data_IF_859492521415
#
_entry.id   IF_859492521415
#
_cell.length_a   1.000
_cell.length_b   1.000
_cell.length_c   1.000
_cell.angle_alpha   90.00
_cell.angle_beta   90.00
_cell.angle_gamma   90.00
#
_symmetry.space_group_name_H-M   'P 1'
#
loop_
_entity.id
_entity.type
_entity.pdbx_description
1 polymer ?
#
# COMPACT_ATOMS: atom_id res chain seq x y z
N UNK A 1 -2.87 18.82 -39.93
CA UNK A 1 -2.63 18.80 -38.47
C UNK A 1 -0.91 18.87 -37.96
N UNK A 2 -0.54 19.73 -37.46
CA UNK A 2 1.05 19.86 -36.89
C UNK A 2 0.93 19.04 -35.44
N UNK A 3 1.80 17.69 -35.05
CA UNK A 3 1.92 17.13 -34.01
C UNK A 3 1.78 18.04 -32.64
N UNK A 4 2.59 19.28 -32.99
CA UNK A 4 2.45 20.73 -31.85
C UNK A 4 1.21 21.04 -31.40
N UNK A 5 0.62 20.77 -32.30
CA UNK A 5 -0.89 21.55 -31.88
C UNK A 5 -1.99 20.49 -31.91
N UNK A 6 -2.03 19.24 -32.33
CA UNK A 6 -2.51 18.51 -31.63
C UNK A 6 -2.09 18.04 -29.98
N UNK A 7 -1.19 18.17 -29.80
CA UNK A 7 0.21 18.15 -28.15
C UNK A 7 -0.63 18.81 -27.40
N UNK A 8 -0.92 20.53 -28.14
CA UNK A 8 -1.15 21.63 -27.30
C UNK A 8 -2.94 21.39 -27.02
N UNK A 9 -3.28 20.82 -28.03
CA UNK A 9 -4.87 20.88 -27.54
C UNK A 9 -5.45 19.61 -27.03
N UNK A 10 -4.93 19.00 -26.26
CA UNK A 10 -5.22 17.28 -25.43
C UNK A 10 -4.47 18.29 -24.41
N UNK A 11 -3.38 19.25 -23.88
CA UNK A 11 -2.69 19.58 -22.82
C UNK A 11 -3.70 20.34 -22.42
N UNK A 12 -4.52 21.20 -23.05
CA UNK A 12 -5.06 22.53 -22.49
C UNK A 12 -6.91 21.74 -22.39
N UNK A 13 -7.39 21.09 -22.92
CA UNK A 13 -8.46 19.96 -23.19
C UNK A 13 -8.59 19.30 -21.84
N UNK A 14 -8.02 18.45 -21.28
CA UNK A 14 -8.08 17.33 -20.14
C UNK A 14 -8.46 18.31 -18.86
N UNK A 15 -9.48 17.59 -17.93
CA UNK A 15 -9.15 18.37 -16.74
C UNK A 15 -8.50 17.59 -15.94
N UNK A 16 -8.23 18.77 -14.87
CA UNK A 16 -7.29 18.87 -13.52
C UNK A 16 -7.49 16.80 -13.37
N UNK A 17 -8.60 16.55 -12.77
CA UNK A 17 -8.67 15.16 -12.37
C UNK A 17 -8.64 14.19 -13.37
N UNK A 18 -8.51 14.07 -14.49
CA UNK A 18 -8.53 13.07 -15.68
C UNK A 18 -6.62 13.46 -15.78
N UNK A 19 -6.55 14.54 -15.68
CA UNK A 19 -4.60 14.18 -15.47
C UNK A 19 -4.31 13.77 -14.50
N UNK A 20 -4.51 14.23 -13.24
CA UNK A 20 -4.23 13.46 -12.03
C UNK A 20 -4.68 11.70 -12.08
N UNK A 21 -5.74 11.16 -13.02
CA UNK A 21 -5.52 9.82 -12.95
C UNK A 21 -4.86 9.51 -13.16
N UNK A 22 -4.46 9.80 -15.08
CA UNK A 22 -3.37 9.20 -15.56
C UNK A 22 -1.84 9.50 -14.84
N UNK A 23 -1.42 10.44 -14.20
CA UNK A 23 -0.66 10.44 -13.42
C UNK A 23 -0.29 9.08 -12.89
N UNK A 24 -1.14 8.84 -11.82
CA UNK A 24 -1.53 7.71 -10.55
C UNK A 24 -1.37 6.46 -11.88
N UNK A 25 -1.96 6.22 -12.79
CA UNK A 25 -1.90 5.04 -13.82
C UNK A 25 -0.60 5.00 -15.24
N UNK A 26 0.41 5.84 -14.90
CA UNK A 26 1.25 5.91 -15.37
C UNK A 26 2.30 5.57 -14.23
N UNK A 27 2.28 5.89 -13.02
CA UNK A 27 3.17 5.45 -12.03
C UNK A 27 2.85 4.54 -11.79
N UNK A 28 2.09 3.73 -11.58
CA UNK A 28 1.19 2.29 -11.43
C UNK A 28 2.68 1.11 -12.44
N UNK A 29 1.91 1.85 -13.72
CA UNK A 29 3.05 1.29 -14.81
C UNK A 29 4.56 1.14 -14.22
N UNK A 30 4.95 2.21 -14.18
CA UNK A 30 6.46 2.44 -13.96
C UNK A 30 6.43 1.14 -13.04
N UNK A 31 5.96 1.06 -11.81
CA UNK A 31 5.74 0.17 -10.94
C UNK A 31 5.61 -1.39 -10.95
N UNK A 32 4.62 -1.68 -11.50
CA UNK A 32 4.15 -2.88 -11.64
C UNK A 32 3.86 -3.76 -13.22
N UNK A 33 4.15 -2.94 -13.89
CA UNK A 33 4.08 -3.72 -15.74
C UNK A 33 5.11 -4.63 -15.83
N UNK A 34 4.82 -5.72 -15.91
CA UNK A 34 5.75 -7.05 -16.33
C UNK A 34 6.49 -7.66 -14.77
N UNK A 35 5.96 -6.92 -13.83
CA UNK A 35 6.32 -7.25 -12.59
C UNK A 35 5.77 -8.08 -11.51
N UNK A 36 4.03 -7.65 -11.25
CA UNK A 36 3.21 -8.11 -10.58
C UNK A 36 2.05 -8.84 -11.51
N UNK A 37 1.47 -9.86 -11.11
CA UNK A 37 0.39 -10.21 -11.91
C UNK A 37 -0.86 -9.16 -10.97
N UNK A 38 -2.36 -9.67 -12.12
CA UNK A 38 -3.20 -8.62 -11.66
C UNK A 38 -3.33 -7.32 -12.20
N UNK A 39 -1.86 -6.84 -12.76
CA UNK A 39 -1.69 -5.64 -13.23
C UNK A 39 -2.28 -5.28 -14.34
N UNK A 40 -2.56 -5.83 -15.67
CA UNK A 40 -3.21 -5.96 -16.42
C UNK A 40 -4.71 -5.24 -16.35
N UNK A 41 -5.44 -6.42 -15.57
CA UNK A 41 -7.07 -6.16 -14.89
C UNK A 41 -6.87 -5.07 -14.00
N UNK A 42 -5.75 -4.45 -13.56
CA UNK A 42 -6.11 -3.25 -12.38
C UNK A 42 -5.99 -2.04 -13.51
N UNK A 43 -5.99 -2.28 -14.90
CA UNK A 43 -5.93 -0.89 -15.80
C UNK A 43 -7.52 -0.14 -15.83
N UNK A 44 -8.43 -1.14 -15.83
CA UNK A 44 -9.62 -1.02 -16.55
C UNK A 44 -10.50 -1.13 -15.37
N UNK A 45 -9.77 -0.73 -14.18
CA UNK A 45 -10.66 -0.21 -12.69
C UNK A 45 -9.84 1.41 -12.25
N UNK A 46 -10.73 2.01 -12.05
CA UNK A 46 -10.57 3.37 -11.93
C UNK A 46 -10.15 3.69 -10.12
N UNK A 47 -8.92 4.04 -9.98
CA UNK A 47 -8.38 4.88 -8.85
C UNK A 47 -9.45 5.49 -8.33
N UNK A 48 -9.50 5.18 -7.21
CA UNK A 48 -10.98 6.44 -6.17
C UNK A 48 -9.89 7.51 -5.57
N UNK A 49 -10.57 8.05 -4.98
CA UNK A 49 -10.43 9.49 -4.07
C UNK A 49 -9.76 8.50 -2.54
N UNK A 50 -10.97 7.88 -2.32
CA UNK A 50 -11.00 7.40 -0.91
C UNK A 50 -11.88 6.10 -1.05
N UNK A 51 -11.09 4.91 -0.57
CA UNK A 51 -12.25 3.73 -0.28
C UNK A 51 -12.99 3.95 0.97
N UNK A 52 -13.04 4.59 1.94
CA UNK A 52 -13.35 4.78 3.27
C UNK A 52 -14.46 5.93 3.00
N UNK A 53 -15.81 5.58 3.22
CA UNK A 53 -16.22 6.50 3.60
C UNK A 53 -16.08 8.07 4.83
N UNK A 54 -16.66 9.14 4.07
CA UNK A 54 -15.86 10.02 4.88
C UNK A 54 -16.83 9.99 6.35
N UNK A 55 -17.37 9.53 6.27
CA UNK A 55 -19.05 9.25 7.59
C UNK A 55 -18.20 8.08 8.58
N UNK A 56 -17.48 7.20 7.96
CA UNK A 56 -17.08 6.07 8.58
C UNK A 56 -15.94 6.20 9.30
N UNK A 57 -15.14 7.45 9.03
CA UNK A 57 -14.34 7.97 9.96
C UNK A 57 -14.51 8.36 11.55
N UNK A 58 -13.88 7.62 12.16
CA UNK A 58 -14.52 8.31 13.52
C UNK A 58 -13.61 9.52 13.98
N UNK A 59 -14.59 10.84 14.17
CA UNK A 59 -14.06 12.09 14.95
C UNK A 59 -13.30 12.23 15.67
N UNK A 60 -13.23 11.40 16.73
CA UNK A 60 -12.01 11.30 17.35
C UNK A 60 -10.74 11.17 16.27
N UNK A 61 -10.36 10.17 15.59
CA UNK A 61 -9.23 9.87 15.03
C UNK A 61 -9.05 11.73 13.77
N UNK A 62 -10.03 11.88 13.62
CA UNK A 62 -10.01 13.15 12.57
C UNK A 62 -9.10 14.65 13.47
N UNK A 63 -9.66 14.35 14.64
CA UNK A 63 -9.13 15.23 16.09
C UNK A 63 -7.72 14.96 16.43
N UNK A 64 -7.25 13.65 15.96
CA UNK A 64 -5.77 13.08 16.84
C UNK A 64 -5.08 13.08 15.28
N UNK A 65 -5.37 13.76 14.51
CA UNK A 65 -4.77 13.95 13.10
C UNK A 65 -4.65 15.30 12.96
N UNK A 66 -5.13 16.32 13.97
CA UNK A 66 -5.12 17.54 13.74
C UNK A 66 -5.04 17.91 12.67
N UNK A 67 -4.20 18.98 11.76
CA UNK A 67 -3.99 19.81 10.77
C UNK A 67 -4.05 18.67 9.49
N UNK A 68 -3.50 17.41 9.75
CA UNK A 68 -3.07 16.67 8.89
C UNK A 68 -4.84 16.19 7.74
N UNK A 69 -4.64 16.44 7.21
CA UNK A 69 -5.67 16.28 5.79
C UNK A 69 -5.41 15.10 4.86
N UNK A 70 -6.48 13.82 4.87
CA UNK A 70 -6.36 12.62 4.53
C UNK A 70 -6.33 12.97 3.32
N UNK A 71 -5.39 12.22 2.59
CA UNK A 71 -5.54 12.11 1.00
C UNK A 71 -6.04 10.92 0.37
N UNK A 72 -5.99 9.65 0.67
CA UNK A 72 -6.53 8.32 0.71
C UNK A 72 -7.46 7.87 2.04
N UNK A 73 -8.11 6.82 1.82
CA UNK A 73 -8.09 5.97 2.86
C UNK A 73 -8.89 4.54 2.34
N UNK A 74 -8.50 3.43 3.13
CA UNK A 74 -8.77 2.52 2.75
C UNK A 74 -8.81 1.17 3.97
N UNK A 75 -9.80 0.39 3.67
CA UNK A 75 -9.83 -1.06 4.73
C UNK A 75 -8.65 -1.95 4.51
N UNK A 76 -8.04 -2.53 5.18
CA UNK A 76 -7.19 -3.20 5.08
C UNK A 76 -7.11 -4.47 6.30
N UNK A 77 -6.61 -5.79 6.08
CA UNK A 77 -6.52 -6.43 6.97
C UNK A 77 -4.53 -6.60 7.62
N UNK A 78 -4.41 -6.23 9.05
CA UNK A 78 -3.37 -6.03 9.59
C UNK A 78 -2.57 -7.14 9.87
N UNK A 79 -1.70 -7.86 9.81
CA UNK A 79 -1.07 -9.12 10.24
C UNK A 79 -0.11 -8.65 11.25
N UNK A 80 -0.50 -9.26 12.74
CA UNK A 80 0.61 -9.48 13.42
C UNK A 80 1.85 -9.93 13.41
N UNK A 81 3.37 -9.45 13.61
CA UNK A 81 4.34 -9.36 13.30
C UNK A 81 4.94 -11.07 14.06
N UNK A 82 4.44 -11.26 14.95
CA UNK A 82 4.67 -13.16 15.91
C UNK A 82 3.70 -13.76 15.52
N UNK A 83 2.65 -13.72 15.32
CA UNK A 83 1.74 -14.67 15.64
C UNK A 83 0.64 -14.61 14.04
N UNK A 84 0.82 -13.79 13.14
CA UNK A 84 -0.07 -13.19 12.14
C UNK A 84 -1.51 -13.52 12.17
N UNK A 85 -2.01 -13.07 13.61
CA UNK A 85 -3.18 -12.62 13.79
C UNK A 85 -4.15 -11.39 12.66
N UNK A 86 -5.12 -12.03 12.27
CA UNK A 86 -5.48 -10.63 11.21
C UNK A 86 -6.29 -10.07 12.41
N UNK A 87 -6.32 -8.77 11.58
CA UNK A 87 -6.65 -7.80 12.17
C UNK A 87 -7.04 -7.05 11.45
N UNK A 88 -8.87 -6.11 11.36
CA UNK A 88 -9.41 -5.79 10.48
C UNK A 88 -9.05 -3.83 11.10
N UNK A 89 -8.39 -3.18 9.69
CA UNK A 89 -7.97 -1.79 10.62
C UNK A 89 -8.20 -0.65 8.98
N UNK A 90 -8.55 1.01 9.53
CA UNK A 90 -8.19 1.34 8.42
C UNK A 90 -7.00 2.09 7.56
N UNK A 91 -6.41 1.90 6.66
CA UNK A 91 -5.02 2.60 6.43
C UNK A 91 -5.50 4.06 6.07
N UNK A 92 -4.67 4.85 6.58
CA UNK A 92 -5.30 6.44 6.04
C UNK A 92 -3.71 6.82 5.68
N UNK A 93 -3.24 7.40 4.22
CA UNK A 93 -2.45 8.14 4.04
C UNK A 93 -2.83 9.86 4.20
N UNK A 94 -1.62 10.15 4.49
CA UNK A 94 -1.82 11.86 4.73
C UNK A 94 -0.62 12.41 4.01
N UNK A 95 -0.39 13.63 4.01
CA UNK A 95 0.61 14.24 3.24
C UNK A 95 1.91 13.94 3.11
N UNK A 96 1.82 13.27 5.12
CA UNK A 96 3.39 13.38 6.31
C UNK A 96 3.56 11.98 6.56
N UNK A 97 2.27 11.34 6.76
CA UNK A 97 2.57 9.80 7.53
C UNK A 97 1.20 8.85 6.88
N UNK A 98 1.58 7.70 7.38
CA UNK A 98 0.12 6.41 7.02
C UNK A 98 0.43 6.52 8.42
N UNK A 99 -0.94 5.84 8.90
CA UNK A 99 -2.09 5.81 9.82
C UNK A 99 -2.77 4.48 10.02
N UNK A 100 -2.11 3.48 10.71
CA UNK A 100 -3.27 2.36 10.87
C UNK A 100 -4.49 2.58 12.09
N UNK A 101 -6.07 2.91 12.14
CA UNK A 101 -6.45 2.70 12.93
C UNK A 101 -7.83 1.45 12.68
N UNK A 102 -8.20 1.73 14.40
CA UNK A 102 -8.73 1.00 14.67
C UNK A 102 -9.76 1.44 15.59
N UNK A 103 -11.25 1.53 14.63
CA UNK A 103 -12.62 2.40 15.39
C UNK A 103 -12.29 4.07 15.89
N UNK A 104 -12.22 4.24 17.33
CA UNK A 104 -11.64 5.82 17.31
C UNK A 104 -10.28 5.90 17.66
N UNK A 105 -9.34 4.75 17.36
CA UNK A 105 -7.52 4.79 18.36
C UNK A 105 -6.84 4.71 16.66
N UNK A 106 -5.81 5.72 17.16
CA UNK A 106 -4.58 5.02 15.78
C UNK A 106 -3.68 4.32 16.53
N UNK A 107 -3.62 2.65 16.17
CA UNK A 107 -2.30 2.09 16.61
C UNK A 107 -0.89 2.45 16.21
N UNK A 108 -1.03 3.01 14.95
CA UNK A 108 0.21 2.59 14.37
C UNK A 108 0.41 4.30 13.49
N UNK A 109 1.13 4.99 13.55
CA UNK A 109 1.42 6.06 12.96
C UNK A 109 3.06 5.74 12.56
N UNK A 110 3.16 6.19 10.72
CA UNK A 110 4.17 5.55 10.31
C UNK A 110 4.62 7.41 9.31
N UNK A 111 6.00 7.96 10.02
CA UNK A 111 6.66 9.08 8.67
C UNK A 111 6.19 8.40 7.65
N UNK A 112 6.66 9.44 6.56
CA UNK A 112 7.22 9.06 5.45
C UNK A 112 8.78 9.07 5.62
N UNK A 113 9.15 10.29 6.14
CA UNK A 113 10.94 10.44 6.42
C UNK A 113 11.39 8.73 7.08
N UNK A 114 10.40 8.09 7.85
CA UNK A 114 11.07 7.10 8.73
C UNK A 114 10.88 5.83 7.73
N UNK A 115 10.32 5.23 7.03
CA UNK A 115 10.10 4.57 5.96
C UNK A 115 11.49 4.48 5.10
N UNK A 116 11.45 2.70 5.38
CA UNK A 116 12.92 2.43 3.67
C UNK A 116 11.94 1.99 2.39
N UNK A 117 10.83 1.79 2.83
CA UNK A 117 10.36 1.40 1.33
C UNK A 117 8.79 0.91 1.33
N UNK A 118 8.37 -0.13 0.68
CA UNK A 118 7.10 -1.21 0.65
C UNK A 118 7.29 -1.86 -0.33
N UNK A 119 7.20 -3.12 -0.10
CA UNK A 119 7.08 -4.51 -0.81
C UNK A 119 5.94 -4.99 -1.07
N UNK A 120 5.63 -5.81 -1.93
CA UNK A 120 4.68 -7.06 -2.65
C UNK A 120 5.24 -7.90 -3.20
N UNK A 121 4.50 -9.03 -3.07
CA UNK A 121 5.03 -9.74 -4.51
C UNK A 121 4.82 -9.93 -5.51
N UNK A 122 5.37 -10.54 -6.56
CA UNK A 122 4.59 -10.41 -8.37
C UNK A 122 3.45 -11.63 -8.09
N UNK A 123 2.82 -11.93 -7.48
CA UNK A 123 1.77 -12.99 -7.59
C UNK A 123 0.22 -11.99 -7.36
N UNK A 124 -0.95 -12.64 -7.83
CA UNK A 124 -2.21 -12.21 -7.87
C UNK A 124 -2.79 -12.31 -5.85
N UNK A 125 -1.72 -11.79 -5.16
CA UNK A 125 -1.85 -11.53 -4.53
C UNK A 125 -2.32 -10.38 -3.56
N UNK A 126 -2.92 -9.94 -2.50
CA UNK A 126 -3.22 -8.52 -1.92
C UNK A 126 -2.58 -7.89 -0.80
N UNK A 127 -1.19 -8.49 -1.07
CA UNK A 127 -0.13 -8.75 0.42
C UNK A 127 0.90 -7.30 0.12
N UNK A 128 0.85 -6.18 1.34
CA UNK A 128 2.05 -5.28 1.08
C UNK A 128 2.65 -4.97 2.50
N UNK A 129 4.19 -4.79 2.41
CA UNK A 129 4.68 -4.67 3.34
C UNK A 129 5.03 -3.19 3.14
N UNK A 130 4.52 -2.39 4.51
CA UNK A 130 5.61 -1.07 4.44
C UNK A 130 6.71 -1.31 5.58
N UNK A 131 7.85 -0.57 4.99
CA UNK A 131 9.38 -1.16 5.55
C UNK A 131 8.95 -0.04 6.77
N UNK A 132 9.84 0.46 8.00
CA UNK A 132 9.76 1.48 9.04
C UNK A 132 11.64 1.13 9.41
N UNK A 133 12.34 2.65 9.25
CA UNK A 133 13.31 2.29 10.05
C UNK A 133 13.71 1.94 11.34
N UNK A 134 14.39 1.15 12.08
CA UNK A 134 14.70 0.47 13.45
C UNK A 134 15.00 1.66 14.12
N UNK A 135 15.54 3.03 13.88
CA UNK A 135 16.53 4.12 14.40
C UNK A 135 15.12 4.68 14.83
N UNK A 136 13.73 4.55 14.90
CA UNK A 136 12.41 5.34 15.58
C UNK A 136 11.94 4.43 16.37
N UNK A 137 12.63 4.97 17.55
CA UNK A 137 12.07 4.03 19.37
C UNK A 137 10.67 3.77 18.99
N UNK A 138 9.99 4.82 18.96
CA UNK A 138 8.43 4.51 18.51
C UNK A 138 7.78 3.57 17.63
N UNK A 139 8.15 2.84 16.62
CA UNK A 139 7.95 2.29 15.89
C UNK A 139 8.70 0.78 15.51
N UNK A 140 7.92 -0.29 15.80
CA UNK A 140 7.48 -1.59 16.32
C UNK A 140 8.06 -2.65 15.50
N UNK A 141 8.71 -1.99 14.13
CA UNK A 141 9.24 -3.18 13.18
C UNK A 141 8.29 -2.64 11.90
N UNK A 142 8.16 -3.09 10.63
CA UNK A 142 7.69 -3.09 9.42
C UNK A 142 6.27 -3.56 9.48
N UNK A 143 5.01 -3.62 8.84
CA UNK A 143 3.65 -3.25 9.04
C UNK A 143 3.34 -4.31 7.80
N UNK A 144 2.97 -5.47 8.00
CA UNK A 144 1.86 -6.16 6.84
C UNK A 144 0.52 -6.14 6.63
N UNK A 145 -0.11 -6.02 5.36
CA UNK A 145 -1.03 -5.40 5.56
C UNK A 145 -1.65 -6.41 4.11
N UNK A 146 -3.03 -7.16 4.15
CA UNK A 146 -3.52 -7.35 3.30
C UNK A 146 -4.72 -6.18 2.47
N UNK A 147 -4.82 -5.76 1.50
CA UNK A 147 -5.53 -4.92 0.99
C UNK A 147 -6.01 -5.60 -0.39
N UNK A 148 -7.37 -5.54 -1.01
CA UNK A 148 -7.82 -5.13 -2.54
C UNK A 148 -7.07 -4.63 -3.35
N UNK A 149 -6.91 -2.92 -3.07
CA UNK A 149 -6.46 -2.52 -3.83
C UNK A 149 -5.46 -1.85 -4.08
N UNK A 150 -4.60 -3.38 -3.71
CA UNK A 150 -3.05 -3.13 -4.05
C UNK A 150 -2.13 -2.55 -4.52
N UNK A 151 -2.73 -2.37 -5.97
CA UNK A 151 -2.00 -0.99 -7.18
C UNK A 151 -2.24 0.05 -6.64
N UNK A 152 -3.72 0.46 -6.54
CA UNK A 152 -3.61 1.81 -5.88
C UNK A 152 -3.00 2.15 -4.70
N UNK A 153 -2.97 1.58 -3.05
CA UNK A 153 -2.38 2.16 -2.55
C UNK A 153 -0.54 1.78 -2.20
N UNK A 154 -0.33 1.33 -3.14
CA UNK A 154 1.24 1.23 -3.46
C UNK A 154 1.72 2.21 -4.36
N UNK A 155 0.88 2.78 -5.29
CA UNK A 155 0.68 4.00 -6.44
C UNK A 155 0.65 5.20 -5.45
N UNK A 156 -0.41 5.46 -4.58
CA UNK A 156 -0.47 6.67 -3.76
C UNK A 156 0.22 6.73 -2.91
N UNK A 157 0.62 5.22 -2.05
CA UNK A 157 2.34 6.06 -1.29
C UNK A 157 3.52 6.17 -1.78
N UNK A 158 4.32 5.59 -2.99
CA UNK A 158 4.82 6.22 -3.93
C UNK A 158 4.78 7.54 -4.22
N UNK A 159 3.50 8.09 -4.89
CA UNK A 159 3.30 9.05 -4.90
C UNK A 159 3.75 10.37 -3.67
N UNK A 160 3.64 10.09 -2.52
CA UNK A 160 3.54 10.56 -1.65
C UNK A 160 4.97 10.53 -0.82
N UNK A 161 5.52 9.52 -0.86
CA UNK A 161 7.03 9.11 -0.18
C UNK A 161 7.68 9.86 -1.24
N UNK A 162 7.59 10.57 -2.62
CA UNK A 162 8.39 10.52 -4.00
C UNK A 162 9.93 10.37 -3.18
N UNK A 163 10.13 9.57 -3.48
CA UNK A 163 11.54 8.64 -3.46
C UNK A 163 11.11 7.46 -4.37
N UNK A 164 12.81 7.51 -5.44
CA UNK A 164 13.10 6.55 -6.22
C UNK A 164 12.71 5.14 -5.47
N UNK A 165 12.73 3.98 -6.65
CA UNK A 165 12.42 2.56 -6.31
C UNK A 165 11.62 2.24 -4.89
N UNK A 166 11.18 3.46 -4.32
CA UNK A 166 10.48 2.83 -2.74
C UNK A 166 9.36 2.04 -2.97
N UNK A 167 8.78 1.26 -3.94
CA UNK A 167 8.09 -0.03 -4.25
C UNK A 167 8.86 -1.03 -4.91
N UNK A 168 8.98 -2.31 -4.19
CA UNK A 168 10.04 -3.07 -4.74
C UNK A 168 8.82 -4.53 -4.49
N UNK A 169 8.65 -5.15 -6.04
CA UNK A 169 8.32 -6.19 -5.86
C UNK A 169 8.99 -7.61 -5.80
N UNK A 170 8.69 -8.36 -4.78
CA UNK A 170 9.58 -9.61 -4.69
C UNK A 170 9.15 -11.13 -5.17
N UNK A 171 9.85 -11.85 -5.80
CA UNK A 171 9.70 -13.19 -5.89
C UNK A 171 10.13 -14.54 -4.95
N UNK A 172 8.93 -14.79 -4.63
CA UNK A 172 9.11 -16.24 -3.44
C UNK A 172 9.16 -16.16 -2.16
N UNK A 173 10.12 -15.13 -2.03
CA UNK A 173 10.06 -14.62 -0.47
C UNK A 173 9.88 -13.39 -0.05
N UNK A 174 9.73 -12.77 1.28
CA UNK A 174 9.71 -11.55 1.19
C UNK A 174 10.46 -11.56 3.31
N UNK A 175 11.30 -10.68 3.29
CA UNK A 175 11.79 -10.52 5.16
C UNK A 175 11.38 -9.32 5.12
N UNK A 176 10.69 -9.20 6.18
CA UNK A 176 10.70 -8.54 7.36
C UNK A 176 11.36 -7.95 8.79
N UNK A 177 11.48 -6.47 8.84
CA UNK A 177 11.54 -6.66 10.56
C UNK A 177 10.87 -7.14 11.17
N UNK A 178 10.42 -7.99 12.52
CA UNK A 178 9.80 -8.05 13.19
C UNK A 178 9.81 -6.97 14.76
N UNK A 179 11.17 -6.73 15.25
CA UNK A 179 11.68 -5.87 15.70
C UNK A 179 12.96 -5.84 15.37
N UNK A 180 13.94 -4.83 16.13
CA UNK A 180 14.83 -4.05 16.20
C UNK A 180 15.98 -5.64 16.43
N UNK A 181 16.99 -6.44 15.30
CA UNK A 181 17.74 -7.53 15.25
C UNK A 181 16.75 -8.42 14.96
N UNK A 182 15.34 -8.51 14.72
CA UNK A 182 14.48 -9.91 14.50
C UNK A 182 14.06 -9.83 13.33
N UNK A 183 13.99 -10.72 12.53
CA UNK A 183 13.36 -10.71 11.36
C UNK A 183 11.96 -11.68 10.83
N UNK A 184 11.60 -11.67 10.16
CA UNK A 184 10.29 -12.72 9.72
C UNK A 184 10.25 -12.94 8.37
N UNK A 185 9.73 -14.02 7.89
CA UNK A 185 9.70 -14.47 6.13
C UNK A 185 8.04 -14.51 6.42
N UNK A 186 7.87 -13.90 4.94
CA UNK A 186 6.44 -14.23 4.01
C UNK A 186 6.72 -14.91 2.65
N UNK A 187 6.58 -16.17 2.71
CA UNK A 187 6.80 -17.38 1.44
C UNK A 187 4.95 -16.97 0.43
N UNK A 188 5.73 -16.65 -0.42
CA UNK A 188 4.11 -16.52 -1.53
C UNK A 188 4.39 -17.32 -2.74
N UNK A 189 3.61 -18.28 -2.74
CA UNK A 189 3.06 -19.31 -3.50
C UNK A 189 1.75 -19.15 -4.28
N UNK A 190 1.66 -20.13 -5.54
CA UNK A 190 0.52 -20.35 -6.28
C UNK A 190 -0.04 -21.61 -5.90
N UNK A 191 -1.28 -21.14 -5.91
CA UNK A 191 -2.38 -22.68 -5.50
C UNK A 191 -3.62 -22.27 -5.86
N UNK A 192 -4.29 -23.21 -5.31
CA UNK A 192 -6.06 -23.48 -6.13
C UNK A 192 -7.08 -22.30 -4.87
N UNK A 193 -6.76 -21.97 -3.94
CA UNK A 193 -7.55 -21.12 -3.27
C UNK A 193 -6.85 -20.00 -2.25
N UNK A 194 -7.16 -18.86 -2.27
CA UNK A 194 -6.26 -17.97 -1.83
C UNK A 194 -6.71 -17.98 0.16
N UNK A 195 -4.90 -18.45 0.48
CA UNK A 195 -4.88 -18.57 2.03
C UNK A 195 -4.10 -17.94 2.40
N UNK A 196 -4.19 -17.09 3.23
CA UNK A 196 -2.94 -16.45 4.14
C UNK A 196 -2.90 -17.19 5.50
N UNK A 197 -1.66 -17.77 6.39
CA UNK A 197 -1.73 -18.53 7.22
C UNK A 197 -0.36 -18.57 7.98
N UNK A 198 -0.36 -19.07 9.12
CA UNK A 198 1.28 -19.27 9.99
C UNK A 198 1.65 -20.69 9.54
N UNK A 199 2.98 -20.83 9.08
CA UNK A 199 2.78 -22.46 9.01
C UNK A 199 4.06 -22.75 10.29
N UNK A 200 4.47 -24.25 10.11
CA UNK A 200 5.14 -25.05 10.67
C UNK A 200 6.40 -23.97 11.35
N UNK A 201 6.77 -23.38 10.80
CA UNK A 201 8.26 -22.91 10.69
C UNK A 201 7.86 -21.77 11.08
N UNK A 202 6.98 -20.67 11.36
CA UNK A 202 6.34 -19.87 11.96
C UNK A 202 6.95 -18.78 11.21
N UNK A 203 7.10 -18.67 9.99
CA UNK A 203 6.87 -18.18 8.40
C UNK A 203 4.69 -17.57 8.30
N UNK A 204 5.07 -16.79 7.93
CA UNK A 204 3.75 -16.37 7.10
C UNK A 204 3.50 -16.58 5.61
N UNK A 205 2.62 -17.93 4.63
CA UNK A 205 2.31 -18.22 4.01
C UNK A 205 1.36 -17.49 3.35
N UNK A 206 1.70 -17.70 2.12
CA UNK A 206 0.31 -16.30 0.78
C UNK A 206 0.14 -17.63 -0.27
N UNK A 207 -1.10 -17.95 -0.32
CA UNK A 207 -1.44 -18.68 -1.48
C UNK A 207 -2.13 -17.86 -2.39
N UNK A 208 -1.76 -17.44 -3.43
CA UNK A 208 -2.29 -16.84 -4.34
C UNK A 208 -3.07 -17.83 -5.53
N UNK A 209 -4.17 -17.04 -6.73
CA UNK A 209 -4.98 -17.98 -6.95
C UNK A 209 -3.76 -18.77 -8.63
N UNK A 210 -3.40 -19.63 -8.97
CA UNK A 210 -2.51 -20.22 -10.19
C UNK A 210 -3.09 -18.96 -11.05
#
# INVERSE_FOLDING_TARGET
MCTRNLVRKYCRGISAERKAMMQQKAVTSGLFRGKKEGYAESLSQPFASSRLDEGKINPKVLQLLGSEKIQYGVPVIKYDRKGFKARQRQLLLTLRSAYLVEFSKIKQKMEYSALRGVSTSSLRDGILVIHVSPADKQQKGDTILQCEHIFEVATKLAMLIKREHVVRVVQGSLQFCVSPGREGTIVFETGEEDQVYKDKNGQLRVVGPS
#
